data_IF_845833423135
#
_entry.id   IF_845833423135
#
_cell.length_a   1.000
_cell.length_b   1.000
_cell.length_c   1.000
_cell.angle_alpha   90.00
_cell.angle_beta   90.00
_cell.angle_gamma   90.00
#
_symmetry.space_group_name_H-M   'P 1'
#
loop_
_entity.id
_entity.type
_entity.pdbx_description
1 polymer ?
#
# COMPACT_ATOMS: atom_id res chain seq x y z
N UNK A 1 13.19 -22.73 -20.40
CA UNK A 1 13.19 -21.48 -21.71
C UNK A 1 11.19 -21.12 -21.17
N UNK A 2 10.96 -20.73 -20.69
CA UNK A 2 9.68 -19.95 -20.91
C UNK A 2 9.13 -20.08 -21.89
N UNK A 3 7.90 -20.78 -22.63
CA UNK A 3 7.16 -20.67 -24.19
C UNK A 3 6.28 -19.67 -23.32
N UNK A 4 6.25 -18.40 -22.95
CA UNK A 4 4.85 -17.38 -23.15
C UNK A 4 3.53 -18.22 -24.30
N UNK A 5 2.34 -18.57 -24.20
CA UNK A 5 1.77 -18.67 -24.68
C UNK A 5 1.68 -18.20 -26.39
N UNK A 6 1.00 -19.02 -27.26
CA UNK A 6 1.44 -18.03 -28.54
C UNK A 6 0.66 -16.85 -29.12
N UNK A 7 1.06 -16.14 -29.38
CA UNK A 7 0.45 -14.78 -29.62
C UNK A 7 0.52 -13.77 -27.96
N UNK A 8 1.57 -14.33 -27.20
CA UNK A 8 1.76 -13.20 -25.84
C UNK A 8 3.60 -12.81 -25.71
N UNK A 9 3.64 -11.49 -26.07
CA UNK A 9 4.75 -11.06 -25.48
C UNK A 9 4.93 -10.33 -24.24
N UNK A 10 5.65 -10.37 -23.22
CA UNK A 10 6.60 -9.16 -22.63
C UNK A 10 7.35 -8.58 -23.11
N UNK A 11 7.12 -7.15 -22.47
CA UNK A 11 8.05 -6.27 -23.05
C UNK A 11 8.59 -5.36 -21.71
N UNK A 12 10.19 -5.39 -21.53
CA UNK A 12 10.05 -4.34 -20.43
C UNK A 12 9.52 -2.70 -20.26
N UNK A 13 9.41 -2.46 -19.50
CA UNK A 13 8.92 -1.21 -19.18
C UNK A 13 9.52 -0.40 -18.76
N UNK A 14 9.76 0.55 -19.25
CA UNK A 14 11.19 1.86 -19.30
C UNK A 14 10.36 2.73 -18.48
N UNK A 15 9.97 3.44 -17.54
CA UNK A 15 9.36 4.46 -17.11
C UNK A 15 9.90 6.09 -17.92
N UNK A 16 9.09 7.03 -18.37
CA UNK A 16 9.74 8.18 -19.30
C UNK A 16 10.03 8.79 -18.39
N UNK A 17 10.52 9.90 -18.25
CA UNK A 17 11.14 10.95 -17.55
C UNK A 17 9.54 11.67 -16.95
N UNK A 18 9.16 12.23 -18.50
CA UNK A 18 8.24 13.18 -18.02
C UNK A 18 6.81 12.70 -18.91
N UNK A 19 5.76 12.49 -18.21
CA UNK A 19 4.41 12.15 -18.74
C UNK A 19 4.13 12.53 -20.32
N UNK A 20 4.62 13.98 -20.33
CA UNK A 20 4.42 14.92 -21.62
C UNK A 20 5.92 14.04 -22.69
N UNK A 21 6.66 13.70 -22.40
CA UNK A 21 7.63 12.57 -23.16
C UNK A 21 6.97 12.39 -24.62
N UNK A 22 7.88 12.25 -25.62
CA UNK A 22 7.61 11.97 -26.79
C UNK A 22 6.96 10.09 -26.70
N UNK A 23 7.77 9.74 -25.19
CA UNK A 23 7.94 7.81 -25.35
C UNK A 23 6.91 7.90 -24.13
N UNK A 24 5.98 8.51 -23.25
CA UNK A 24 5.66 7.99 -22.67
C UNK A 24 4.24 7.25 -22.85
N UNK A 25 3.64 7.26 -24.11
CA UNK A 25 2.51 6.31 -24.33
C UNK A 25 2.55 5.13 -24.10
N UNK A 26 3.34 4.36 -24.24
CA UNK A 26 3.30 3.41 -23.33
C UNK A 26 3.33 2.86 -21.73
N UNK A 27 4.18 4.11 -21.26
CA UNK A 27 3.26 4.23 -19.78
C UNK A 27 2.08 4.77 -19.46
N UNK A 28 1.75 5.43 -20.39
CA UNK A 28 -0.12 5.81 -20.14
C UNK A 28 -0.60 5.04 -19.97
N UNK A 29 -0.55 3.99 -21.09
CA UNK A 29 -1.13 3.24 -21.68
C UNK A 29 -1.37 1.57 -20.62
N UNK A 30 0.17 1.44 -20.34
CA UNK A 30 -0.06 0.61 -18.88
C UNK A 30 -0.88 1.38 -17.55
N UNK A 31 -1.45 2.58 -17.70
CA UNK A 31 -1.93 3.03 -16.08
C UNK A 31 -3.35 2.57 -16.54
N UNK A 32 -3.10 3.25 -17.89
CA UNK A 32 -4.88 2.73 -18.37
C UNK A 32 -5.11 1.69 -17.84
N UNK A 33 -4.48 0.52 -18.66
CA UNK A 33 -4.85 -0.76 -17.74
C UNK A 33 -5.23 -1.01 -16.61
N UNK A 34 -3.63 -0.79 -15.67
CA UNK A 34 -3.63 -1.37 -14.60
C UNK A 34 -5.06 -1.01 -13.86
N UNK A 35 -5.77 1.10 -14.08
CA UNK A 35 -6.95 1.23 -13.44
C UNK A 35 -8.32 0.35 -13.86
N UNK A 36 -7.70 0.17 -15.00
CA UNK A 36 -9.09 -1.22 -15.37
C UNK A 36 -9.01 -2.20 -14.53
N UNK A 37 -7.83 -2.84 -14.28
CA UNK A 37 -8.13 -3.98 -13.35
C UNK A 37 -8.25 -3.57 -12.50
N UNK A 38 -7.53 -3.00 -11.56
CA UNK A 38 -8.32 -2.27 -10.16
C UNK A 38 -9.69 -2.24 -9.97
N UNK A 39 -10.56 -1.55 -11.12
CA UNK A 39 -11.63 -1.50 -11.54
C UNK A 39 -12.42 -3.05 -11.57
N UNK A 40 -11.97 -4.13 -11.70
CA UNK A 40 -12.47 -4.93 -12.22
C UNK A 40 -12.47 -6.03 -11.07
N UNK A 41 -11.76 -5.54 -10.07
CA UNK A 41 -11.02 -6.39 -9.17
C UNK A 41 -12.73 -6.21 -8.14
N UNK A 42 -12.08 -4.48 -7.85
CA UNK A 42 -12.63 -3.89 -6.71
C UNK A 42 -14.16 -3.22 -6.68
N UNK A 43 -14.57 -3.42 -8.22
CA UNK A 43 -15.99 -2.87 -9.28
C UNK A 43 -15.77 -1.04 -8.60
N UNK A 44 -15.04 -0.59 -8.38
CA UNK A 44 -15.21 1.22 -8.12
C UNK A 44 -13.48 1.62 -8.45
N UNK A 45 -13.61 3.11 -8.34
CA UNK A 45 -12.63 3.64 -8.62
C UNK A 45 -11.46 3.99 -7.61
N UNK A 46 -11.89 3.71 -6.40
CA UNK A 46 -11.32 4.27 -5.32
C UNK A 46 -9.28 3.74 -5.59
N UNK A 47 -8.87 3.20 -6.44
CA UNK A 47 -7.91 3.10 -6.64
C UNK A 47 -6.90 3.89 -7.86
N UNK A 48 -7.62 4.50 -8.49
CA UNK A 48 -7.61 5.09 -9.90
C UNK A 48 -6.47 5.77 -9.41
N UNK A 49 -5.36 5.99 -10.58
CA UNK A 49 -4.44 6.99 -9.99
C UNK A 49 -3.98 7.83 -11.24
N UNK A 50 -3.69 8.91 -12.23
CA UNK A 50 -3.34 9.44 -13.11
C UNK A 50 -1.94 9.19 -13.67
N UNK A 51 -1.70 8.84 -15.02
CA UNK A 51 -0.13 8.57 -14.97
C UNK A 51 0.80 9.21 -14.73
N UNK A 52 0.76 10.72 -14.43
CA UNK A 52 1.65 11.64 -13.95
C UNK A 52 1.83 11.40 -12.02
N UNK A 53 0.99 10.59 -11.73
CA UNK A 53 0.77 10.62 -10.38
C UNK A 53 1.51 9.23 -9.81
N UNK A 54 1.32 8.62 -11.02
CA UNK A 54 2.20 6.77 -10.59
C UNK A 54 3.49 7.33 -11.00
N UNK A 55 3.68 8.14 -11.81
CA UNK A 55 5.45 8.50 -12.70
C UNK A 55 6.25 8.40 -11.52
N UNK A 56 5.97 8.73 -10.12
CA UNK A 56 7.60 8.88 -9.51
C UNK A 56 7.64 7.89 -8.98
N UNK A 57 6.53 6.81 -8.33
CA UNK A 57 6.96 5.54 -7.82
C UNK A 57 7.56 4.59 -9.02
N UNK A 58 7.94 4.62 -10.51
CA UNK A 58 8.68 3.94 -11.38
C UNK A 58 10.27 4.62 -11.61
N UNK A 59 10.21 5.68 -11.23
CA UNK A 59 11.85 6.43 -11.25
C UNK A 59 12.71 5.49 -10.48
N UNK A 60 14.07 5.63 -10.65
CA UNK A 60 15.26 4.79 -9.72
C UNK A 60 15.05 5.45 -8.75
N UNK A 61 15.78 4.53 -7.47
CA UNK A 61 15.42 4.60 -6.41
C UNK A 61 16.93 3.73 -5.61
N UNK A 62 17.11 4.53 -4.63
CA UNK A 62 18.51 4.25 -4.21
C UNK A 62 18.48 2.88 -3.26
N UNK A 63 16.84 2.60 -3.01
CA UNK A 63 16.59 1.53 -1.44
C UNK A 63 15.94 0.50 -2.27
N UNK A 64 15.70 0.56 -3.55
CA UNK A 64 14.90 -0.71 -4.11
C UNK A 64 15.05 -0.49 -5.48
N UNK A 65 15.88 -1.89 -6.33
CA UNK A 65 15.78 -1.98 -7.73
C UNK A 65 13.90 -2.68 -8.20
N UNK A 66 13.62 -1.52 -8.75
CA UNK A 66 11.97 -2.21 -9.65
C UNK A 66 12.51 -2.87 -11.11
N UNK A 67 11.82 -3.53 -11.52
CA UNK A 67 11.90 -4.44 -13.00
C UNK A 67 10.15 -4.75 -13.41
N UNK A 68 9.60 -4.31 -14.54
CA UNK A 68 8.50 -4.03 -14.93
C UNK A 68 8.11 -4.32 -16.54
N UNK A 69 7.15 -4.97 -16.57
CA UNK A 69 6.78 -5.48 -18.38
C UNK A 69 5.65 -5.02 -18.19
N UNK A 70 4.85 -4.70 -19.70
CA UNK A 70 3.66 -4.52 -19.91
C UNK A 70 3.37 -6.32 -20.75
N UNK A 71 2.46 -7.08 -20.73
CA UNK A 71 1.92 -8.11 -21.38
C UNK A 71 1.01 -7.73 -22.38
N UNK A 72 1.28 -8.09 -23.57
CA UNK A 72 0.56 -7.96 -24.82
C UNK A 72 -0.18 -9.30 -25.25
N UNK A 73 -1.30 -9.23 -25.79
CA UNK A 73 -1.69 -10.59 -26.76
C UNK A 73 -1.74 -9.60 -27.85
N UNK A 74 -1.53 -10.27 -29.08
CA UNK A 74 -1.96 -9.97 -30.34
C UNK A 74 -1.82 -8.23 -30.98
N UNK A 75 -0.42 -7.95 -30.02
CA UNK A 75 -0.27 -6.46 -29.91
C UNK A 75 -1.31 -5.56 -28.67
N UNK A 76 -1.87 -6.05 -28.28
CA UNK A 76 -2.84 -5.38 -27.07
C UNK A 76 -2.13 -5.49 -25.85
N UNK A 77 -2.47 -4.27 -25.59
CA UNK A 77 -1.81 -4.69 -23.77
C UNK A 77 -2.74 -5.47 -22.91
N UNK A 78 -2.94 -5.86 -22.08
CA UNK A 78 -3.91 -6.96 -21.49
C UNK A 78 -3.96 -6.85 -19.91
N UNK A 79 -2.19 -6.36 -19.23
CA UNK A 79 -1.68 -6.34 -18.15
C UNK A 79 -0.32 -5.92 -17.92
N UNK A 80 0.24 -6.04 -16.65
CA UNK A 80 1.56 -6.03 -16.31
C UNK A 80 2.05 -7.13 -15.68
N UNK A 81 3.28 -7.35 -15.30
CA UNK A 81 4.24 -8.09 -14.28
C UNK A 81 5.29 -7.04 -13.67
N UNK A 82 5.76 -6.74 -12.48
CA UNK A 82 6.35 -6.67 -12.11
C UNK A 82 7.51 -7.08 -10.49
N UNK A 83 8.37 -6.38 -10.47
CA UNK A 83 9.01 -7.72 -9.40
C UNK A 83 10.45 -6.31 -8.85
N UNK A 84 10.20 -6.16 -7.38
CA UNK A 84 10.42 -4.99 -6.48
C UNK A 84 11.82 -6.03 -5.84
N UNK A 85 13.08 -5.49 -6.07
CA UNK A 85 14.59 -6.08 -5.21
C UNK A 85 15.19 -5.22 -4.00
N UNK A 86 14.72 -5.01 -3.18
CA UNK A 86 15.22 -4.17 -2.16
C UNK A 86 16.35 -4.62 -2.50
N UNK A 87 17.34 -3.20 -1.65
CA UNK A 87 18.89 -2.85 -2.20
C UNK A 87 19.46 -3.20 -0.41
N UNK A 88 18.95 -3.18 0.29
CA UNK A 88 19.59 -3.12 1.56
C UNK A 88 20.01 -4.43 2.05
N UNK A 89 21.38 -4.42 2.52
CA UNK A 89 22.06 -5.47 2.76
C UNK A 89 22.39 -6.79 2.14
N UNK A 90 21.89 -7.88 2.52
CA UNK A 90 22.09 -9.35 1.97
C UNK A 90 20.16 -9.39 1.98
N UNK A 91 19.76 -8.40 1.63
CA UNK A 91 18.12 -8.87 1.57
C UNK A 91 18.05 -10.17 0.33
N UNK A 92 16.89 -10.80 1.35
CA UNK A 92 16.71 -12.47 0.70
C UNK A 92 15.15 -12.00 -0.23
N UNK A 93 14.51 -10.86 0.03
CA UNK A 93 13.13 -10.53 -0.48
C UNK A 93 13.02 -10.28 -2.30
N UNK A 94 11.91 -10.48 -2.40
CA UNK A 94 11.12 -10.14 -4.14
C UNK A 94 9.64 -9.56 -3.66
N UNK A 95 9.28 -8.79 -3.95
CA UNK A 95 7.85 -8.74 -3.65
C UNK A 95 7.75 -8.85 -5.55
N UNK A 96 6.51 -9.04 -5.69
CA UNK A 96 5.84 -9.54 -6.67
C UNK A 96 4.66 -8.74 -7.90
N UNK A 97 4.24 -8.56 -8.44
CA UNK A 97 2.79 -8.11 -9.24
C UNK A 97 2.61 -8.93 -10.17
N UNK A 98 1.60 -9.52 -11.02
CA UNK A 98 0.86 -10.35 -11.85
C UNK A 98 -0.41 -9.80 -11.76
N UNK A 99 -0.72 -8.92 -12.63
CA UNK A 99 -2.07 -8.15 -13.16
C UNK A 99 -2.93 -8.02 -14.50
N UNK A 100 -3.78 -8.82 -14.73
CA UNK A 100 -4.26 -8.81 -15.73
C UNK A 100 -5.69 -8.65 -16.41
N UNK A 101 -6.12 -7.91 -17.18
CA UNK A 101 -7.46 -7.60 -17.54
C UNK A 101 -8.46 -9.55 -17.00
N UNK A 102 -9.67 -9.42 -16.67
CA UNK A 102 -10.24 -10.44 -16.43
C UNK A 102 -10.42 -11.62 -17.88
N UNK A 103 -10.83 -10.64 -18.95
CA UNK A 103 -11.03 -11.34 -20.20
C UNK A 103 -10.15 -12.65 -20.75
N UNK A 104 -8.72 -12.56 -19.86
CA UNK A 104 -7.76 -13.26 -20.72
C UNK A 104 -7.02 -14.27 -19.76
N UNK A 105 -8.14 -13.91 -18.58
CA UNK A 105 -7.52 -15.13 -17.77
C UNK A 105 -7.75 -16.66 -17.76
N UNK A 106 -7.24 -17.40 -17.25
CA UNK A 106 -7.32 -18.88 -17.72
C UNK A 106 -6.25 -19.48 -18.89
N UNK A 107 -5.45 -18.44 -19.34
CA UNK A 107 -4.92 -18.87 -20.64
C UNK A 107 -3.55 -18.95 -20.54
N UNK A 108 -3.04 -19.28 -19.15
CA UNK A 108 -1.89 -19.80 -19.03
C UNK A 108 -0.37 -18.54 -18.81
N UNK A 109 -1.15 -16.93 -19.28
CA UNK A 109 -0.21 -16.02 -19.57
C UNK A 109 0.31 -15.63 -18.14
N UNK A 110 -0.61 -15.49 -17.23
CA UNK A 110 -0.08 -15.36 -15.36
C UNK A 110 0.58 -16.45 -15.06
N UNK A 111 0.79 -17.54 -15.53
CA UNK A 111 1.71 -18.52 -15.33
C UNK A 111 3.34 -18.18 -16.15
N UNK A 112 2.92 -18.03 -17.27
CA UNK A 112 4.44 -17.43 -17.80
C UNK A 112 5.43 -16.00 -17.57
N UNK A 113 4.18 -15.24 -16.72
CA UNK A 113 4.28 -13.76 -16.47
C UNK A 113 5.39 -14.15 -15.09
N UNK A 114 4.51 -14.92 -13.93
CA UNK A 114 5.16 -15.48 -12.60
C UNK A 114 6.38 -16.09 -12.89
N UNK A 115 6.60 -17.12 -13.47
CA UNK A 115 7.69 -17.96 -13.96
C UNK A 115 9.00 -16.74 -14.63
N UNK A 116 8.60 -15.54 -14.96
CA UNK A 116 9.71 -15.01 -15.59
C UNK A 116 10.31 -14.28 -14.32
N UNK A 117 9.10 -13.56 -13.56
CA UNK A 117 9.89 -13.09 -12.27
C UNK A 117 10.39 -13.82 -11.07
N UNK A 118 10.14 -15.31 -10.76
CA UNK A 118 10.54 -16.40 -10.11
C UNK A 118 11.98 -16.21 -10.38
N UNK A 119 12.07 -16.61 -11.88
CA UNK A 119 13.64 -16.58 -12.45
C UNK A 119 14.55 -15.52 -11.94
N UNK A 120 13.85 -14.13 -12.02
CA UNK A 120 14.74 -12.91 -12.05
C UNK A 120 14.58 -12.96 -10.10
N UNK A 121 14.35 -13.20 -9.56
CA UNK A 121 14.57 -13.50 -8.20
C UNK A 121 15.63 -14.24 -7.87
N UNK A 122 15.47 -15.46 -8.59
CA UNK A 122 16.95 -16.26 -8.47
C UNK A 122 18.03 -16.01 -8.94
N UNK A 123 18.04 -15.51 -9.93
CA UNK A 123 18.99 -15.01 -10.63
C UNK A 123 19.38 -13.35 -9.93
N UNK A 124 18.66 -12.92 -8.87
CA UNK A 124 19.34 -11.46 -8.25
C UNK A 124 19.60 -12.31 -6.46
N UNK A 125 19.29 -13.66 -6.35
CA UNK A 125 19.70 -14.50 -5.48
C UNK A 125 18.86 -14.17 -4.30
N UNK A 126 17.79 -14.02 -4.64
CA UNK A 126 16.15 -13.81 -3.77
C UNK A 126 15.57 -15.17 -3.29
N UNK A 127 15.31 -15.32 -2.07
CA UNK A 127 14.88 -17.03 -1.75
C UNK A 127 13.77 -16.85 -1.18
N UNK A 128 13.42 -15.44 -0.69
CA UNK A 128 11.67 -15.09 -0.48
C UNK A 128 11.20 -14.44 -1.50
N UNK A 129 9.92 -15.14 -1.52
CA UNK A 129 8.94 -14.13 -3.04
C UNK A 129 7.23 -14.00 -1.89
N UNK A 130 6.99 -12.65 -2.37
CA UNK A 130 6.24 -11.96 -1.64
C UNK A 130 4.61 -11.26 -2.27
N UNK A 131 3.74 -11.57 -1.93
CA UNK A 131 2.72 -10.60 -2.99
C UNK A 131 1.55 -10.93 -2.63
N UNK A 132 0.57 -9.26 -2.77
CA UNK A 132 -0.42 -9.54 -2.29
C UNK A 132 -1.82 -9.61 -3.17
N UNK A 133 -2.80 -9.74 -2.51
CA UNK A 133 -3.71 -10.23 -3.80
C UNK A 133 -5.11 -9.47 -3.25
N UNK A 134 -6.11 -8.17 -3.72
CA UNK A 134 -7.48 -8.68 -3.29
C UNK A 134 -8.33 -9.91 -3.62
N UNK A 135 -9.02 -10.17 -2.77
CA UNK A 135 -9.92 -11.41 -2.96
C UNK A 135 -11.49 -10.63 -2.51
N UNK A 136 -11.75 -9.82 -3.24
CA UNK A 136 -13.55 -9.35 -2.99
C UNK A 136 -14.45 -10.71 -2.75
N UNK A 137 -15.10 -10.55 -1.52
CA UNK A 137 -15.76 -11.84 -0.92
C UNK A 137 -16.79 -12.31 -1.71
N UNK A 138 -16.85 -13.69 -1.86
CA UNK A 138 -17.17 -14.04 -2.76
C UNK A 138 -18.05 -15.48 -2.65
N UNK A 139 -18.93 -16.28 -2.45
CA UNK A 139 -19.37 -17.60 -1.74
C UNK A 139 -18.85 -18.67 -2.07
N UNK A 140 -18.46 -19.92 -1.33
CA UNK A 140 -17.24 -21.38 -1.68
C UNK A 140 -16.54 -21.40 -0.73
N UNK A 141 -15.75 -21.74 -0.98
CA UNK A 141 -14.62 -22.42 0.23
C UNK A 141 -14.08 -21.24 0.55
N UNK A 142 -13.14 -21.67 1.69
CA UNK A 142 -12.34 -20.41 2.63
C UNK A 142 -10.87 -21.08 2.71
N UNK A 143 -10.61 -20.12 2.41
CA UNK A 143 -8.84 -20.17 3.21
C UNK A 143 -8.79 -19.07 3.93
N UNK A 144 -8.33 -19.41 5.26
CA UNK A 144 -7.85 -19.28 6.46
C UNK A 144 -5.94 -18.96 6.63
N UNK A 145 -5.64 -17.77 7.02
CA UNK A 145 -3.89 -18.08 7.70
C UNK A 145 -3.58 -18.69 9.00
N UNK A 146 -2.49 -18.85 8.72
CA UNK A 146 -1.91 -19.61 9.87
C UNK A 146 -2.19 -18.47 11.57
N UNK A 147 -1.98 -17.19 11.03
CA UNK A 147 -2.74 -16.53 11.98
C UNK A 147 -3.67 -16.43 12.66
N UNK A 148 -4.97 -17.43 12.07
CA UNK A 148 -6.74 -17.35 12.86
C UNK A 148 -7.13 -16.15 12.43
N UNK A 149 -7.10 -15.46 11.66
CA UNK A 149 -7.76 -14.07 11.98
C UNK A 149 -8.15 -14.02 10.32
N UNK A 150 -9.71 -13.76 10.24
CA UNK A 150 -10.31 -13.46 8.89
C UNK A 150 -10.34 -14.89 7.98
N UNK A 151 -10.92 -14.45 6.63
CA UNK A 151 -11.04 -16.19 5.82
C UNK A 151 -11.02 -15.09 3.85
N UNK A 152 -10.29 -15.64 3.49
CA UNK A 152 -10.78 -15.18 2.08
C UNK A 152 -11.34 -16.60 1.31
N UNK A 153 -11.87 -15.77 0.33
CA UNK A 153 -12.65 -16.97 -0.40
C UNK A 153 -11.46 -17.77 -1.82
N UNK A 154 -11.61 -19.09 -1.74
CA UNK A 154 -10.62 -20.05 -2.62
C UNK A 154 -10.84 -19.46 -4.08
N UNK A 155 -10.82 -17.95 -4.49
CA UNK A 155 -11.44 -17.28 -5.48
C UNK A 155 -10.34 -18.00 -6.84
N UNK A 156 -10.01 -17.18 -8.02
CA UNK A 156 -9.29 -16.87 -9.10
C UNK A 156 -7.89 -16.84 -8.90
N UNK A 157 -7.44 -15.63 -7.91
CA UNK A 157 -6.15 -15.48 -7.50
C UNK A 157 -5.75 -16.39 -6.17
N UNK A 158 -6.46 -16.73 -5.57
CA UNK A 158 -5.91 -18.35 -4.63
C UNK A 158 -5.64 -18.93 -4.96
N UNK A 159 -6.19 -19.13 -6.09
CA UNK A 159 -5.92 -21.20 -6.23
C UNK A 159 -4.48 -20.61 -7.49
N UNK A 160 -4.40 -19.56 -8.21
CA UNK A 160 -3.14 -19.04 -8.57
C UNK A 160 -2.37 -19.24 -7.66
N UNK A 161 -2.04 -18.50 -6.80
CA UNK A 161 -1.04 -18.77 -5.96
C UNK A 161 -0.71 -19.74 -5.08
N UNK A 162 -1.54 -20.75 -5.13
CA UNK A 162 -1.57 -22.54 -4.46
C UNK A 162 -0.88 -23.04 -5.58
N UNK A 163 -1.58 -22.88 -6.76
CA UNK A 163 -0.86 -23.36 -7.86
C UNK A 163 0.66 -23.06 -7.90
N UNK A 164 1.23 -22.04 -7.54
CA UNK A 164 2.72 -21.69 -7.46
C UNK A 164 3.45 -21.99 -6.42
N UNK A 165 2.83 -22.58 -5.26
CA UNK A 165 3.77 -23.33 -4.12
C UNK A 165 3.48 -21.61 -2.91
N UNK A 166 2.72 -20.32 -3.06
CA UNK A 166 2.58 -20.11 -2.48
C UNK A 166 1.75 -20.32 -1.23
N UNK A 167 2.06 -19.83 0.33
CA UNK A 167 1.17 -19.82 1.18
C UNK A 167 0.44 -18.66 1.47
N UNK A 168 -0.55 -18.88 1.96
CA UNK A 168 -1.14 -17.51 2.32
C UNK A 168 -1.11 -17.60 4.34
N UNK A 169 -0.12 -16.01 4.13
CA UNK A 169 0.30 -15.89 5.41
C UNK A 169 -0.58 -14.89 6.66
N UNK A 170 -0.99 -14.09 5.48
CA UNK A 170 -1.58 -12.85 6.73
C UNK A 170 -2.77 -12.47 5.65
N UNK A 171 -3.76 -11.71 6.56
CA UNK A 171 -4.99 -11.55 5.67
C UNK A 171 -5.10 -10.06 6.07
N UNK A 172 -4.87 -8.55 4.99
CA UNK A 172 -5.36 -7.35 5.67
C UNK A 172 -6.30 -7.73 5.44
N UNK A 173 -7.63 -6.12 6.06
CA UNK A 173 -8.71 -5.76 5.91
C UNK A 173 -8.78 -4.59 5.02
N UNK A 174 -8.94 -4.28 4.03
CA UNK A 174 -9.31 -2.78 3.87
C UNK A 174 -10.83 -2.65 4.54
N UNK A 175 -11.00 -1.33 4.58
CA UNK A 175 -11.66 -0.50 4.94
C UNK A 175 -12.23 0.83 4.90
N UNK A 176 -13.17 1.29 4.35
CA UNK A 176 -13.63 2.90 4.42
C UNK A 176 -14.54 3.53 5.32
N UNK A 177 -14.36 4.62 5.39
CA UNK A 177 -14.68 5.95 6.40
C UNK A 177 -15.45 6.67 5.29
N UNK A 178 -17.10 6.81 5.53
CA UNK A 178 -17.54 8.13 4.89
C UNK A 178 -17.21 9.19 5.49
N UNK A 179 -16.44 10.15 4.39
CA UNK A 179 -15.86 11.65 4.35
C UNK A 179 -17.16 12.45 4.38
N UNK A 180 -18.20 11.95 3.65
CA UNK A 180 -19.63 12.94 3.71
C UNK A 180 -21.05 12.20 4.60
N UNK A 181 -20.10 11.66 4.82
CA UNK A 181 -21.27 11.40 6.31
C UNK A 181 -20.89 12.25 7.57
N UNK A 182 -21.76 11.85 9.15
CA UNK A 182 -21.30 12.50 10.03
C UNK A 182 -20.54 12.29 11.38
N UNK A 183 -19.58 13.70 11.20
CA UNK A 183 -18.42 13.45 11.90
C UNK A 183 -18.63 13.82 13.70
N UNK A 184 -19.89 13.54 14.01
CA UNK A 184 -19.89 13.40 15.70
C UNK A 184 -19.11 12.13 16.46
N UNK A 185 -19.56 11.02 15.52
CA UNK A 185 -18.78 9.78 16.26
C UNK A 185 -16.79 10.65 16.57
N UNK A 186 -16.25 10.95 15.64
CA UNK A 186 -14.88 11.34 15.33
C UNK A 186 -14.67 12.84 16.39
N UNK A 187 -15.85 13.57 15.89
CA UNK A 187 -15.37 14.86 17.60
C UNK A 187 -15.70 14.41 18.51
N UNK A 188 -16.42 13.31 18.75
CA UNK A 188 -16.56 12.78 20.43
C UNK A 188 -15.25 12.44 20.69
N UNK A 189 -14.84 10.97 19.72
CA UNK A 189 -13.45 10.26 20.14
C UNK A 189 -12.39 11.09 20.14
N UNK A 190 -12.11 12.33 19.51
CA UNK A 190 -11.04 13.32 19.70
C UNK A 190 -10.85 13.89 20.87
N UNK A 191 -12.29 14.17 21.44
CA UNK A 191 -12.44 15.13 22.89
C UNK A 191 -11.92 14.38 23.67
N UNK A 192 -12.09 13.04 23.89
CA UNK A 192 -12.24 12.20 24.57
C UNK A 192 -10.84 11.74 24.84
N UNK A 193 -9.83 11.59 23.41
CA UNK A 193 -8.05 11.29 23.06
C UNK A 193 -7.83 12.41 23.70
N UNK A 194 -7.85 13.59 23.77
CA UNK A 194 -7.41 15.14 24.08
C UNK A 194 -7.39 14.99 25.48
N UNK A 195 -8.37 14.83 26.12
CA UNK A 195 -8.42 14.50 27.48
C UNK A 195 -7.67 13.00 28.04
N UNK A 196 -7.48 12.11 27.40
CA UNK A 196 -6.32 11.53 28.11
C UNK A 196 -4.59 11.33 27.19
N UNK A 197 -4.93 12.18 26.78
CA UNK A 197 -3.46 12.18 26.19
C UNK A 197 -2.77 14.17 26.12
N UNK A 198 -2.71 14.61 27.73
CA UNK A 198 -2.72 15.90 28.59
C UNK A 198 -1.13 16.16 28.33
N UNK A 199 -0.48 14.72 28.13
CA UNK A 199 1.38 15.19 28.05
C UNK A 199 1.83 15.24 26.26
N UNK A 200 0.95 15.16 25.69
CA UNK A 200 1.09 15.77 24.34
C UNK A 200 0.08 16.63 23.48
N UNK A 201 0.95 17.09 22.36
CA UNK A 201 -0.05 18.25 21.87
C UNK A 201 0.24 17.82 20.40
N UNK A 202 -0.83 18.21 19.50
CA UNK A 202 -0.92 17.94 17.88
C UNK A 202 -0.28 18.81 17.32
N UNK A 203 0.48 17.99 16.17
CA UNK A 203 1.30 18.67 15.13
C UNK A 203 0.78 18.21 13.57
N UNK A 204 0.66 19.27 12.91
CA UNK A 204 0.09 18.81 11.61
C UNK A 204 1.13 19.45 10.79
N UNK A 205 1.43 18.52 9.72
CA UNK A 205 2.08 19.74 8.68
C UNK A 205 1.60 18.64 7.45
N UNK A 206 1.76 19.52 6.21
CA UNK A 206 1.58 18.88 4.69
C UNK A 206 3.53 18.81 4.01
N UNK A 207 3.64 17.90 3.53
CA UNK A 207 4.90 17.56 2.13
C UNK A 207 5.19 18.79 2.06
N UNK A 208 6.35 19.09 1.88
CA UNK A 208 7.44 18.43 2.61
C UNK A 208 7.66 18.46 3.82
N UNK A 209 7.82 17.99 4.91
CA UNK A 209 8.00 17.60 6.31
C UNK A 209 9.20 18.45 6.79
N UNK A 210 8.12 19.55 7.41
CA UNK A 210 9.35 20.42 8.25
C UNK A 210 10.70 20.23 8.95
N UNK A 211 12.03 21.01 8.92
CA UNK A 211 13.07 20.07 9.54
C UNK A 211 13.30 20.16 10.98
N UNK A 212 12.02 20.72 11.57
CA UNK A 212 12.03 20.28 12.92
C UNK A 212 11.58 18.61 13.66
N UNK A 213 11.19 18.26 12.14
CA UNK A 213 10.31 17.02 12.48
C UNK A 213 10.84 16.09 11.75
N UNK A 214 11.58 16.51 10.63
CA UNK A 214 12.43 15.43 10.01
C UNK A 214 13.18 13.99 10.46
N UNK A 215 13.72 14.32 11.60
CA UNK A 215 14.39 13.37 12.88
C UNK A 215 13.91 12.90 13.56
N UNK A 216 12.56 13.29 13.55
CA UNK A 216 11.71 12.29 14.79
C UNK A 216 10.21 11.88 13.76
N UNK A 217 10.42 11.98 12.47
CA UNK A 217 9.41 11.26 11.32
C UNK A 217 9.97 10.09 10.80
N UNK A 218 11.27 10.17 10.17
CA UNK A 218 12.22 9.18 10.12
C UNK A 218 12.07 8.19 11.13
N UNK A 219 12.37 8.83 11.89
CA UNK A 219 12.61 7.64 13.75
C UNK A 219 11.57 6.42 13.62
N UNK A 220 10.26 7.61 13.79
CA UNK A 220 8.99 6.84 13.43
C UNK A 220 8.63 6.05 12.72
N UNK A 221 8.55 6.07 11.18
CA UNK A 221 8.73 5.58 9.91
C UNK A 221 10.08 4.10 9.70
N UNK A 222 10.70 4.01 10.56
CA UNK A 222 11.65 2.49 11.10
C UNK A 222 11.66 2.03 11.70
N UNK A 223 10.26 2.39 12.96
CA UNK A 223 9.56 1.62 13.38
C UNK A 223 8.82 0.70 13.01
N UNK A 224 8.35 1.16 12.14
CA UNK A 224 7.10 0.58 11.66
C UNK A 224 7.22 -1.11 10.97
N UNK A 225 8.31 -1.51 10.32
CA UNK A 225 8.87 -3.22 10.34
C UNK A 225 8.95 -3.81 11.23
N UNK A 226 9.08 -3.16 12.73
CA UNK A 226 9.02 -3.65 13.94
C UNK A 226 7.95 -3.77 14.98
N UNK A 227 7.16 -2.60 15.11
CA UNK A 227 6.26 -2.51 15.83
C UNK A 227 4.29 -3.03 15.06
N UNK A 228 4.55 -2.86 13.71
CA UNK A 228 2.92 -3.36 12.88
C UNK A 228 3.42 -5.11 13.04
N UNK A 229 2.18 -5.87 12.76
CA UNK A 229 1.68 -7.09 12.89
C UNK A 229 2.18 -7.32 11.58
N UNK A 230 3.43 -8.56 11.23
CA UNK A 230 3.56 -9.44 9.70
C UNK A 230 3.44 -10.32 9.78
N UNK A 231 2.89 -11.48 10.68
CA UNK A 231 2.78 -12.61 10.50
C UNK A 231 4.13 -13.37 10.21
N UNK A 232 4.36 -14.59 9.33
CA UNK A 232 5.36 -15.23 8.96
C UNK A 232 5.67 -14.15 7.33
N UNK A 233 5.37 -13.37 7.47
CA UNK A 233 6.01 -12.08 6.27
C UNK A 233 6.96 -11.91 7.25
N UNK A 234 7.94 -11.41 5.99
CA UNK A 234 9.56 -10.69 5.90
C UNK A 234 9.92 -9.43 5.58
N UNK A 235 10.26 -8.51 5.85
CA UNK A 235 10.32 -7.24 6.04
C UNK A 235 11.73 -6.94 6.27
N UNK A 236 12.92 -6.75 5.42
CA UNK A 236 14.00 -5.85 5.87
C UNK A 236 13.26 -4.50 7.10
N UNK A 237 14.31 -4.26 7.80
CA UNK A 237 14.75 -3.46 8.89
C UNK A 237 15.24 -2.01 7.62
N UNK A 238 14.02 -1.15 7.49
CA UNK A 238 14.15 0.00 6.70
C UNK A 238 15.14 1.16 7.81
N UNK A 239 16.06 1.42 7.01
CA UNK A 239 17.24 2.46 7.33
C UNK A 239 16.21 4.17 6.86
N UNK A 240 15.67 4.89 7.96
CA UNK A 240 14.59 6.23 7.36
C UNK A 240 15.68 6.98 8.21
N UNK A 241 16.38 8.02 7.37
CA UNK A 241 16.75 9.53 7.01
C UNK A 241 16.70 10.40 6.46
N UNK A 242 17.01 11.48 6.96
CA UNK A 242 16.62 12.83 6.30
C UNK A 242 16.11 12.80 4.53
N UNK A 243 17.21 11.73 4.33
CA UNK A 243 17.29 12.26 2.56
C UNK A 243 16.14 11.37 2.31
N UNK A 244 15.84 10.12 2.60
CA UNK A 244 14.93 9.28 2.64
C UNK A 244 13.64 9.85 2.63
N UNK A 245 13.26 10.70 4.01
CA UNK A 245 12.21 11.22 4.02
C UNK A 245 12.13 12.30 2.71
N UNK A 246 13.01 13.05 2.45
CA UNK A 246 12.62 13.78 0.91
C UNK A 246 12.59 13.55 0.37
N UNK A 247 12.87 12.04 -0.31
CA UNK A 247 12.68 11.43 -0.88
C UNK A 247 10.85 10.35 -1.22
N UNK A 248 10.73 10.20 0.19
CA UNK A 248 9.35 10.15 -0.04
C UNK A 248 8.50 11.19 0.13
N UNK A 249 8.53 12.34 0.28
CA UNK A 249 7.52 13.50 0.46
C UNK A 249 7.84 14.02 -1.18
N UNK A 250 8.77 13.91 -1.83
CA UNK A 250 8.70 14.44 -3.30
C UNK A 250 7.99 13.52 -3.86
N UNK A 251 7.89 12.20 -4.05
CA UNK A 251 7.11 11.40 -5.18
C UNK A 251 5.34 11.86 -4.65
N UNK A 252 5.10 12.89 -3.11
CA UNK A 252 3.88 13.57 -3.39
C UNK A 252 4.06 14.33 -4.35
N UNK A 253 4.89 15.95 -3.86
CA UNK A 253 4.93 16.90 -4.16
C UNK A 253 5.03 17.19 -5.51
N UNK A 254 6.12 15.96 -6.14
CA UNK A 254 6.10 16.25 -7.91
C UNK A 254 5.22 15.78 -8.52
N UNK A 255 4.43 14.69 -7.71
CA UNK A 255 3.08 14.48 -8.42
C UNK A 255 1.90 15.33 -7.95
N UNK A 256 2.30 16.13 -7.49
CA UNK A 256 0.92 17.37 -7.18
C UNK A 256 0.06 16.59 -6.62
N UNK A 257 0.00 15.41 -5.79
CA UNK A 257 -0.86 14.59 -4.57
C UNK A 257 -0.33 15.54 -3.56
N UNK A 258 -1.44 15.46 -2.72
CA UNK A 258 -1.80 15.90 -1.18
C UNK A 258 -1.73 15.04 -0.34
N UNK A 259 -0.52 14.88 0.78
CA UNK A 259 -0.21 14.15 2.16
C UNK A 259 -0.11 15.14 2.70
N UNK A 260 -0.74 15.02 4.26
CA UNK A 260 -0.84 15.40 5.71
C UNK A 260 -0.45 14.58 6.26
N UNK A 261 0.36 15.13 6.87
CA UNK A 261 0.86 13.86 8.15
C UNK A 261 0.05 14.59 9.44
N UNK A 262 -0.92 14.26 10.32
CA UNK A 262 -1.05 14.25 11.44
C UNK A 262 -0.05 13.24 12.66
N UNK A 263 0.89 14.20 13.84
CA UNK A 263 1.07 13.48 14.30
C UNK A 263 1.01 14.08 16.58
N UNK A 264 1.43 13.16 17.45
CA UNK A 264 1.12 13.11 18.76
C UNK A 264 2.83 13.81 19.14
N UNK A 265 3.09 14.85 19.11
CA UNK A 265 4.33 15.37 20.30
C UNK A 265 4.19 15.12 21.70
N UNK A 266 5.24 14.59 22.41
CA UNK A 266 5.37 14.86 24.00
C UNK A 266 5.54 16.00 24.17
N UNK A 267 5.02 16.37 25.07
CA UNK A 267 5.46 18.23 25.37
C UNK A 267 6.69 18.33 26.22
N UNK A 268 7.05 17.44 27.00
CA UNK A 268 8.54 17.72 28.24
C UNK A 268 9.49 17.06 27.31
N UNK A 269 9.89 16.48 26.54
CA UNK A 269 10.86 15.88 25.67
C UNK A 269 10.66 16.72 24.34
N UNK A 270 9.60 16.62 23.30
CA UNK A 270 9.81 17.50 22.51
C UNK A 270 9.81 16.01 21.32
N UNK A 271 9.30 14.97 21.74
CA UNK A 271 9.57 13.81 20.42
C UNK A 271 8.32 13.85 20.14
N UNK A 272 8.21 13.13 18.66
CA UNK A 272 7.01 12.40 18.18
C UNK A 272 6.62 10.97 18.61
N UNK A 273 5.29 11.08 18.77
CA UNK A 273 5.43 9.62 19.69
C UNK A 273 4.03 9.02 18.91
N UNK A 274 3.22 9.60 17.91
CA UNK A 274 2.74 8.82 16.77
C UNK A 274 2.74 9.58 15.87
N UNK A 275 1.81 9.04 14.36
CA UNK A 275 1.46 9.85 13.65
C UNK A 275 0.17 8.91 12.85
N UNK A 276 0.09 9.38 11.67
CA UNK A 276 -1.49 9.50 10.78
C UNK A 276 -1.22 10.50 9.29
N UNK A 277 -1.01 9.45 8.34
CA UNK A 277 -0.83 9.87 6.92
C UNK A 277 -2.66 9.79 6.53
N UNK A 278 -2.50 10.80 5.56
CA UNK A 278 -3.85 10.88 4.84
C UNK A 278 -3.29 11.70 3.40
N UNK A 279 -3.82 10.90 2.11
CA UNK A 279 -3.60 10.96 0.88
C UNK A 279 -4.27 11.40 -0.12
N UNK A 280 -4.04 12.63 -0.92
CA UNK A 280 -5.00 12.23 -1.92
C UNK A 280 -4.52 12.70 -3.13
N UNK A 281 -5.24 12.21 -4.69
CA UNK A 281 -4.74 12.70 -5.72
C UNK A 281 -4.63 14.59 -6.15
N UNK A 282 -4.76 14.44 -6.73
CA UNK A 282 -5.29 15.86 -7.79
C UNK A 282 -6.69 16.59 -7.72
N UNK A 283 -7.00 15.14 -8.24
CA UNK A 283 -8.42 15.31 -8.29
C UNK A 283 -9.02 15.08 -7.00
N UNK A 284 -9.46 16.37 -6.43
CA UNK A 284 -9.80 16.35 -4.68
C UNK A 284 -11.40 15.56 -4.57
N UNK A 285 -11.96 14.80 -5.85
CA UNK A 285 -13.39 14.43 -5.87
C UNK A 285 -13.22 12.76 -5.85
N UNK A 286 -11.85 12.41 -6.11
CA UNK A 286 -11.51 10.92 -5.79
C UNK A 286 -11.73 10.67 -4.54
N UNK A 287 -11.51 8.79 -4.14
CA UNK A 287 -11.22 8.66 -2.59
C UNK A 287 -9.99 8.88 -1.99
N UNK A 288 -10.57 9.06 -1.08
CA UNK A 288 -8.41 9.63 0.31
C UNK A 288 -7.79 8.04 0.56
N UNK A 289 -6.80 7.99 0.92
CA UNK A 289 -6.07 7.21 1.60
C UNK A 289 -5.50 7.78 2.81
N UNK A 290 -5.49 7.07 3.52
CA UNK A 290 -4.47 6.68 5.00
C UNK A 290 -3.56 5.64 4.62
N UNK A 291 -2.72 6.03 4.55
CA UNK A 291 -1.55 5.29 4.72
C UNK A 291 -0.73 4.75 5.90
N UNK A 292 0.60 4.81 6.43
CA UNK A 292 0.91 4.51 7.77
C UNK A 292 0.27 5.15 9.07
N UNK A 293 0.05 4.43 9.96
CA UNK A 293 -0.26 5.31 11.34
C UNK A 293 0.31 3.93 12.06
N UNK A 294 1.01 4.94 13.46
CA UNK A 294 2.03 3.89 14.18
C UNK A 294 1.72 4.75 15.64
N UNK A 295 1.84 4.24 16.74
CA UNK A 295 2.41 4.16 18.02
C UNK A 295 3.67 4.40 18.30
N UNK A 296 4.04 4.57 18.42
CA UNK A 296 5.55 4.22 19.58
C UNK A 296 5.03 3.54 20.86
N UNK A 297 5.84 1.92 20.90
CA UNK A 297 5.31 0.69 22.05
C UNK A 297 5.43 1.82 23.35
N UNK A 298 6.19 2.73 23.63
CA UNK A 298 6.49 3.22 24.84
C UNK A 298 5.68 4.58 25.07
N UNK A 299 5.22 4.55 24.25
CA UNK A 299 3.64 5.86 23.99
C UNK A 299 2.15 5.40 24.27
N UNK A 300 1.82 3.94 24.37
CA UNK A 300 0.87 3.19 24.24
C UNK A 300 -0.02 3.28 25.42
N UNK A 301 -1.33 3.25 25.08
CA UNK A 301 -2.24 3.44 26.08
C UNK A 301 -2.99 4.64 26.58
N UNK A 302 -1.84 6.05 26.12
CA UNK A 302 -2.62 7.16 25.93
C UNK A 302 -3.75 7.91 24.99
N UNK A 303 -4.06 6.80 23.95
CA UNK A 303 -5.17 6.77 23.22
C UNK A 303 -4.52 7.56 21.98
N UNK A 304 -3.23 7.61 21.48
CA UNK A 304 -2.53 8.23 20.67
C UNK A 304 -2.96 7.96 19.02
N UNK A 305 -3.38 7.03 18.85
CA UNK A 305 -3.55 6.60 17.84
C UNK A 305 -5.05 7.10 17.21
N UNK A 306 -6.49 6.92 18.22
CA UNK A 306 -7.07 7.87 18.40
C UNK A 306 -7.09 9.38 18.14
N UNK A 307 -6.25 9.89 18.90
CA UNK A 307 -6.03 11.33 18.71
C UNK A 307 -5.37 11.33 17.18
N UNK A 308 -4.22 11.06 16.74
CA UNK A 308 -4.05 11.18 15.12
C UNK A 308 -4.94 11.34 14.42
N UNK A 309 -5.75 9.72 14.23
CA UNK A 309 -6.55 9.54 13.23
C UNK A 309 -7.89 10.38 13.15
N UNK A 310 -8.47 10.99 14.28
CA UNK A 310 -9.76 11.42 14.36
C UNK A 310 -9.53 13.29 14.42
N UNK A 311 -8.17 13.83 14.57
CA UNK A 311 -8.07 14.86 14.15
C UNK A 311 -6.92 15.21 12.66
N UNK A 312 -6.66 14.27 12.54
CA UNK A 312 -6.43 14.03 10.97
C UNK A 312 -7.59 13.86 9.93
N UNK A 313 -8.62 13.38 10.25
CA UNK A 313 -9.67 13.44 9.62
C UNK A 313 -10.63 14.40 9.87
N UNK A 314 -10.13 14.90 10.78
CA UNK A 314 -11.46 16.54 11.16
C UNK A 314 -10.84 17.99 10.18
N UNK A 315 -9.30 17.83 9.97
CA UNK A 315 -8.56 18.85 9.64
C UNK A 315 -8.85 18.27 7.53
N UNK A 316 -8.77 17.32 7.67
CA UNK A 316 -8.90 16.49 6.26
C UNK A 316 -10.39 16.91 5.32
N UNK A 317 -11.53 17.39 6.16
CA UNK A 317 -12.58 17.17 5.59
C UNK A 317 -12.35 18.70 5.14
N UNK A 318 -11.52 19.87 5.04
CA UNK A 318 -11.14 21.01 4.48
C UNK A 318 -10.34 20.80 3.50
N UNK A 319 -9.36 19.79 3.21
CA UNK A 319 -8.28 19.57 2.16
C UNK A 319 -9.09 19.08 1.10
N UNK A 320 -10.34 17.99 1.02
CA UNK A 320 -10.84 17.19 0.76
C UNK A 320 -12.20 16.95 0.80
N UNK A 321 -13.08 18.05 0.84
CA UNK A 321 -14.64 18.01 0.84
C UNK A 321 -15.54 17.29 0.38
N UNK A 322 -14.68 17.39 -0.93
CA UNK A 322 -15.60 16.48 -1.99
C UNK A 322 -15.21 15.25 -2.41
N UNK A 323 -14.30 14.53 -1.26
CA UNK A 323 -13.99 13.09 -1.52
C UNK A 323 -15.05 12.15 -0.61
N UNK A 324 -15.26 11.46 -1.51
CA UNK A 324 -16.51 10.19 -1.13
C UNK A 324 -16.16 9.53 0.66
N UNK A 325 -14.66 9.38 0.52
CA UNK A 325 -14.09 8.25 1.64
C UNK A 325 -13.02 8.19 1.70
N UNK A 326 -12.56 7.83 3.25
CA UNK A 326 -11.02 7.21 3.22
C UNK A 326 -10.73 5.77 3.02
N UNK A 327 -10.00 5.55 2.24
CA UNK A 327 -9.54 4.24 2.68
C UNK A 327 -8.59 3.69 3.22
N UNK A 328 -8.19 2.42 3.98
CA UNK A 328 -7.19 2.22 4.55
C UNK A 328 -7.23 0.63 5.01
N UNK A 329 -5.80 0.30 5.10
CA UNK A 329 -5.60 -1.31 5.04
C UNK A 329 -5.00 -1.95 6.64
N UNK A 330 -5.67 -2.92 7.41
CA UNK A 330 -4.43 -3.30 8.28
C UNK A 330 -4.89 -5.14 8.47
N UNK A 331 -3.44 -5.45 8.57
CA UNK A 331 -3.40 -6.39 9.02
C UNK A 331 -4.65 -6.84 9.83
N UNK A 332 -5.71 -8.24 9.48
CA UNK A 332 -6.75 -8.88 10.43
C UNK A 332 -6.51 -9.21 11.95
N UNK A 333 -4.75 -9.56 12.04
CA UNK A 333 -4.65 -9.39 13.53
C UNK A 333 -4.43 -8.62 14.29
N UNK A 334 -4.26 -7.31 13.76
CA UNK A 334 -4.30 -5.79 14.48
C UNK A 334 -5.60 -5.12 15.03
N UNK A 335 -5.96 -6.35 15.95
CA UNK A 335 -7.02 -5.67 16.94
C UNK A 335 -6.97 -4.44 17.39
N UNK A 336 -5.82 -3.89 18.10
CA UNK A 336 -5.96 -2.43 18.57
C UNK A 336 -6.24 -1.56 17.76
N UNK A 337 -5.78 -1.86 16.49
CA UNK A 337 -6.10 -0.48 15.27
C UNK A 337 -7.10 -0.87 14.10
N UNK A 338 -7.79 -1.65 14.23
CA UNK A 338 -8.89 -2.39 14.11
C UNK A 338 -10.14 -1.66 14.73
N UNK A 339 -9.87 -1.81 16.17
CA UNK A 339 -11.17 -1.34 17.28
C UNK A 339 -10.98 0.31 17.03
N UNK A 340 -9.41 0.78 17.26
CA UNK A 340 -9.32 2.64 16.72
C UNK A 340 -10.54 2.97 15.31
N UNK A 341 -10.21 1.82 13.96
CA UNK A 341 -11.03 1.91 12.82
C UNK A 341 -12.26 1.89 12.78
N UNK A 342 -13.10 0.64 13.88
CA UNK A 342 -14.25 1.00 13.93
C UNK A 342 -14.98 1.44 15.23
N UNK A 343 -14.41 2.07 15.73
CA UNK A 343 -14.81 2.83 16.39
C UNK A 343 -15.14 4.86 16.06
N UNK A 344 -14.03 4.72 15.18
CA UNK A 344 -14.47 5.84 14.85
C UNK A 344 -15.71 6.03 13.43
N UNK A 345 -15.50 5.10 12.62
CA UNK A 345 -16.86 4.43 11.73
C UNK A 345 -15.97 4.06 10.56
N UNK A 346 -15.05 3.22 10.23
CA UNK A 346 -14.50 2.39 9.31
C UNK A 346 -15.33 1.28 9.13
N UNK A 347 -15.65 0.93 8.03
CA UNK A 347 -16.36 -0.47 8.07
C UNK A 347 -15.16 -1.16 6.49
N UNK A 348 -15.38 -2.66 7.21
CA UNK A 348 -15.06 -3.50 5.82
C UNK A 348 -14.98 -3.05 4.71
N UNK A 349 -14.42 -3.40 3.71
CA UNK A 349 -14.97 -3.15 2.32
C UNK A 349 -14.64 -4.39 1.03
N UNK A 350 -13.32 -4.68 1.53
CA UNK A 350 -12.61 -6.24 1.13
C UNK A 350 -11.72 -6.53 2.01
N UNK A 351 -10.65 -7.91 0.91
CA UNK A 351 -9.45 -8.11 2.31
C UNK A 351 -8.89 -8.58 1.14
N UNK A 352 -7.77 -8.27 1.34
CA UNK A 352 -6.59 -8.99 0.80
C UNK A 352 -5.62 -10.22 1.06
N UNK A 353 -4.89 -11.35 0.46
CA UNK A 353 -4.27 -12.25 1.31
C UNK A 353 -2.86 -12.04 0.98
N UNK A 354 -2.37 -11.92 1.99
CA UNK A 354 -0.53 -11.67 1.84
C UNK A 354 0.16 -12.59 1.86
N UNK A 355 0.67 -13.56 0.51
CA UNK A 355 1.28 -14.57 0.10
C UNK A 355 3.03 -14.55 0.02
N UNK A 356 3.36 -15.85 0.63
CA UNK A 356 4.42 -16.19 0.98
C UNK A 356 5.13 -17.45 0.03
N UNK A 357 6.33 -17.21 -0.82
CA UNK A 357 7.30 -18.58 -0.89
C UNK A 357 8.21 -18.23 -0.59
N UNK A 358 8.76 -19.63 -0.01
CA UNK A 358 10.46 -19.45 -0.29
C UNK A 358 10.69 -20.99 -1.57
N UNK A 359 12.06 -20.19 -1.39
CA UNK A 359 12.26 -20.66 -2.98
C UNK A 359 13.71 -21.66 -1.81
N UNK A 360 13.81 -23.39 -3.06
CA UNK A 360 14.68 -23.62 -2.44
C UNK A 360 15.81 -23.10 -3.24
N UNK A 361 17.19 -23.34 -2.22
CA UNK A 361 18.81 -22.80 -3.28
C UNK A 361 18.55 -23.58 -4.45
#
# INVERSE_FOLDING_TARGET
>A
MITAPAGVDFRPLTAPVSIDDADASEFIEMVRVRNRIYREIAGHDDHRIAPDELLPHYQPDEDERRLMWTIHVDGQMVGRAGIDLPLQGDSKLAFWLVELVRDVWGHGIGTAAYELLERIARENGRTVLQSWAAHPDAPGPRLAPPTGFGTIPEDHAARFYLRHGFSLEQIERNSAFDLQGPFDGVERLLAQAVAASSEYRLVQWFVPTPPEFVDGYAWMKSRMATDAPAANLEFDEETWDAGRIARHDSRYTDSGRTLQVTAAQHIETGELCAFNELVIGKDHTEASHQEDTLVLKDHRGHRLGTLVKCAGLLSWRAVAPESPRVITYNAEENRPMLDINEAIGFVPIAYEGAWKKVLDD
#
